data_IF_624146590862
#
_entry.id   IF_624146590862
#
_cell.length_a   1.000
_cell.length_b   1.000
_cell.length_c   1.000
_cell.angle_alpha   90.00
_cell.angle_beta   90.00
_cell.angle_gamma   90.00
#
_symmetry.space_group_name_H-M   'P 1'
#
loop_
_entity.id
_entity.type
_entity.pdbx_description
1 polymer ?
#
# COMPACT_ATOMS: atom_id res chain seq x y z
N UNK A 1 -44.68 23.59 15.61
CA UNK A 1 -43.98 23.10 14.42
C UNK A 1 -42.85 23.38 15.17
N UNK A 2 -41.72 22.33 15.98
CA UNK A 2 -40.48 22.48 16.29
C UNK A 2 -39.49 20.98 16.17
N UNK A 3 -40.22 20.37 15.62
CA UNK A 3 -39.30 19.37 15.70
C UNK A 3 -38.95 18.95 14.78
N UNK A 4 -39.12 19.26 13.29
CA UNK A 4 -38.17 18.60 12.09
C UNK A 4 -36.80 19.19 12.20
N UNK A 5 -36.62 20.36 12.86
CA UNK A 5 -35.36 20.92 12.42
C UNK A 5 -34.40 20.12 13.25
N UNK A 6 -34.10 18.55 13.67
CA UNK A 6 -33.23 17.97 13.88
C UNK A 6 -32.90 16.68 13.10
N UNK A 7 -33.29 16.33 12.70
CA UNK A 7 -33.04 15.33 11.35
C UNK A 7 -30.75 15.62 11.48
N UNK A 8 -30.12 15.08 11.74
CA UNK A 8 -28.66 14.58 11.56
C UNK A 8 -28.81 14.50 10.18
N UNK A 9 -27.56 15.87 9.74
CA UNK A 9 -27.17 16.14 8.44
C UNK A 9 -26.41 14.52 8.63
N UNK A 10 -25.71 14.47 9.33
CA UNK A 10 -24.75 13.08 9.28
C UNK A 10 -24.83 11.67 9.91
N UNK A 11 -24.68 10.59 9.70
CA UNK A 11 -25.24 9.23 10.24
C UNK A 11 -24.31 9.26 11.41
N UNK A 12 -24.84 8.94 12.63
CA UNK A 12 -24.04 8.63 14.10
C UNK A 12 -22.88 7.80 13.95
N UNK A 13 -21.74 8.21 13.72
CA UNK A 13 -20.16 7.27 14.05
C UNK A 13 -20.24 6.06 14.94
N UNK A 14 -20.74 4.54 14.68
CA UNK A 14 -20.38 4.03 15.07
C UNK A 14 -19.09 3.73 15.75
N UNK A 15 -17.78 3.95 15.73
CA UNK A 15 -16.55 4.07 16.53
C UNK A 15 -16.14 5.36 15.76
N UNK A 16 -15.71 5.78 17.49
CA UNK A 16 -14.34 6.60 16.83
C UNK A 16 -13.43 6.36 15.85
N UNK A 17 -13.04 7.31 15.20
CA UNK A 17 -11.36 7.64 14.69
C UNK A 17 -10.71 6.75 15.13
N UNK A 18 -9.82 5.74 15.49
CA UNK A 18 -9.25 5.60 15.81
C UNK A 18 -7.58 6.73 15.99
N UNK A 19 -7.43 7.11 17.02
CA UNK A 19 -5.66 7.87 17.30
C UNK A 19 -4.68 7.49 16.99
N UNK A 20 -4.91 6.36 15.66
CA UNK A 20 -4.02 5.82 14.54
C UNK A 20 -3.11 7.04 14.43
N UNK A 21 -2.90 8.38 14.66
CA UNK A 21 -2.79 9.43 13.70
C UNK A 21 -2.06 9.62 13.00
N UNK A 22 -2.33 10.04 11.76
CA UNK A 22 -1.37 10.89 10.63
C UNK A 22 -0.61 9.70 10.00
N UNK A 23 -0.16 9.12 10.51
CA UNK A 23 0.91 7.43 10.17
C UNK A 23 0.17 7.35 8.93
N UNK A 24 0.39 7.40 7.58
CA UNK A 24 -0.64 8.25 6.55
C UNK A 24 -0.43 6.75 5.41
N UNK A 25 -0.17 6.73 4.17
CA UNK A 25 -0.25 5.81 3.24
C UNK A 25 1.28 4.80 3.41
N UNK A 26 1.58 4.70 4.57
CA UNK A 26 3.54 4.16 4.95
C UNK A 26 3.29 2.54 4.88
N UNK A 27 1.90 1.86 5.18
CA UNK A 27 2.05 0.44 4.99
C UNK A 27 1.84 0.07 3.91
N UNK A 28 0.78 1.13 2.74
CA UNK A 28 0.85 0.44 1.56
C UNK A 28 2.70 1.05 1.05
N UNK A 29 3.12 2.06 1.10
CA UNK A 29 4.21 2.67 0.38
C UNK A 29 5.65 1.03 0.80
N UNK A 30 5.17 0.67 1.81
CA UNK A 30 6.07 -0.64 2.65
C UNK A 30 6.03 -1.57 1.73
N UNK A 31 4.34 -1.58 1.58
CA UNK A 31 4.14 -3.11 0.74
C UNK A 31 4.72 -3.12 -0.69
N UNK A 32 4.56 -1.88 -1.00
CA UNK A 32 4.91 -1.61 -2.54
C UNK A 32 6.37 -1.74 -2.79
N UNK A 33 7.26 -0.97 -2.08
CA UNK A 33 8.39 -1.28 -1.82
C UNK A 33 8.90 -2.74 -1.63
N UNK A 34 8.57 -3.42 -0.62
CA UNK A 34 8.49 -5.09 -0.87
C UNK A 34 8.27 -5.96 -1.62
N UNK A 35 7.02 -5.19 -2.21
CA UNK A 35 6.78 -6.18 -3.66
C UNK A 35 7.81 -5.81 -4.97
N UNK A 36 8.23 -4.35 -5.08
CA UNK A 36 9.56 -4.34 -5.95
C UNK A 36 10.89 -4.92 -5.53
N UNK A 37 11.17 -4.76 -4.37
CA UNK A 37 12.36 -5.72 -3.47
C UNK A 37 12.88 -6.86 -4.17
N UNK A 38 10.89 -7.85 -3.98
CA UNK A 38 10.98 -9.03 -4.33
C UNK A 38 10.93 -9.67 -5.53
N UNK A 39 10.42 -9.23 -6.21
CA UNK A 39 9.93 -9.12 -7.79
C UNK A 39 11.46 -8.64 -8.22
N UNK A 40 12.04 -7.90 -8.26
CA UNK A 40 13.57 -7.57 -9.17
C UNK A 40 14.58 -8.00 -8.41
N UNK A 41 14.40 -9.03 -7.13
CA UNK A 41 15.45 -9.99 -6.50
C UNK A 41 15.30 -11.06 -7.10
N UNK A 42 13.98 -11.57 -7.81
CA UNK A 42 13.93 -12.76 -8.55
C UNK A 42 13.97 -12.79 -9.91
N UNK A 43 14.27 -11.57 -10.32
CA UNK A 43 13.90 -11.84 -11.83
C UNK A 43 14.33 -12.42 -12.98
N UNK A 44 15.97 -12.35 -12.77
CA UNK A 44 16.73 -13.45 -13.85
C UNK A 44 16.33 -14.61 -13.63
N UNK A 45 15.37 -15.70 -12.60
CA UNK A 45 14.47 -16.65 -12.41
C UNK A 45 13.42 -16.85 -13.19
N UNK A 46 13.12 -15.55 -13.41
CA UNK A 46 11.16 -15.75 -13.63
C UNK A 46 11.09 -15.46 -14.59
N UNK A 47 10.31 -16.09 -15.93
CA UNK A 47 9.59 -15.66 -17.40
C UNK A 47 9.07 -14.26 -17.08
N UNK A 48 9.23 -13.83 -17.84
CA UNK A 48 8.32 -12.43 -18.47
C UNK A 48 7.08 -12.85 -17.81
N UNK A 49 6.14 -13.76 -18.45
CA UNK A 49 4.96 -14.23 -18.49
C UNK A 49 4.89 -14.34 -17.09
N UNK A 50 5.38 -14.79 -16.11
CA UNK A 50 5.10 -15.41 -14.34
C UNK A 50 5.50 -14.26 -13.88
N UNK A 51 6.07 -13.39 -13.89
CA UNK A 51 6.30 -11.55 -13.83
C UNK A 51 5.38 -10.77 -14.17
N UNK A 52 4.51 -11.17 -15.08
CA UNK A 52 3.06 -10.00 -15.15
C UNK A 52 2.25 -10.91 -14.54
N UNK A 53 2.12 -11.89 -14.12
CA UNK A 53 1.06 -12.83 -13.01
C UNK A 53 1.38 -12.34 -12.01
N UNK A 54 2.71 -11.28 -11.41
CA UNK A 54 2.94 -11.28 -10.19
C UNK A 54 2.60 -9.81 -9.95
N UNK A 55 2.62 -9.36 -10.95
CA UNK A 55 1.80 -7.79 -10.88
C UNK A 55 1.02 -7.58 -10.81
N UNK A 56 -0.36 -8.56 -11.54
CA UNK A 56 -1.39 -8.79 -11.36
C UNK A 56 -2.37 -9.08 -10.32
N UNK A 57 -1.24 -9.83 -9.48
CA UNK A 57 -1.47 -10.17 -8.34
C UNK A 57 -1.54 -9.67 -7.27
N UNK A 58 -0.28 -8.23 -7.15
CA UNK A 58 -0.20 -7.69 -6.90
C UNK A 58 -1.10 -6.55 -6.56
N UNK A 59 -1.35 -5.87 -7.95
CA UNK A 59 -2.97 -5.10 -8.46
C UNK A 59 -4.41 -5.75 -7.90
N UNK A 60 -4.26 -6.73 -7.48
CA UNK A 60 -5.91 -7.49 -7.23
C UNK A 60 -5.73 -7.53 -5.65
N UNK A 61 -4.49 -7.41 -4.80
CA UNK A 61 -4.05 -7.68 -3.18
C UNK A 61 -4.31 -5.76 -2.85
N UNK A 62 -4.24 -4.98 -3.38
CA UNK A 62 -4.18 -4.01 -3.55
C UNK A 62 -5.19 -3.06 -3.97
N UNK A 63 -6.11 -3.64 -4.65
CA UNK A 63 -7.52 -3.22 -5.41
C UNK A 63 -8.02 -4.30 -3.86
N UNK A 64 -8.12 -4.80 -3.15
CA UNK A 64 -9.08 -5.47 -1.94
C UNK A 64 -8.71 -5.31 -1.04
N UNK A 65 -7.80 -4.93 -0.60
CA UNK A 65 -7.14 -3.79 0.61
C UNK A 65 -7.61 -2.21 0.37
N UNK A 66 -8.05 -1.54 -1.11
CA UNK A 66 -8.65 -0.33 -0.70
C UNK A 66 -10.13 -0.37 -0.82
N UNK A 67 -10.37 -1.65 -1.41
CA UNK A 67 -12.01 -1.76 -1.22
C UNK A 67 -12.63 -2.15 -0.02
N UNK A 68 -11.51 -3.01 1.37
CA UNK A 68 -11.72 -3.38 2.41
C UNK A 68 -11.40 -1.71 3.32
N UNK A 69 -10.76 -1.12 2.78
CA UNK A 69 -10.63 0.33 3.28
C UNK A 69 -11.68 1.15 3.10
N UNK A 70 -12.81 1.16 1.69
CA UNK A 70 -13.71 1.62 1.91
C UNK A 70 -14.81 1.18 2.28
N UNK A 71 -15.25 -0.19 2.71
CA UNK A 71 -16.27 -0.57 3.60
C UNK A 71 -15.86 -0.27 4.63
N UNK A 72 -14.74 -0.37 5.19
CA UNK A 72 -14.36 0.01 6.89
C UNK A 72 -15.08 1.56 7.02
N UNK A 73 -14.89 2.30 5.83
CA UNK A 73 -15.16 3.32 6.26
C UNK A 73 -16.62 4.21 6.27
N UNK A 74 -16.71 3.51 5.26
CA UNK A 74 -18.41 3.58 4.71
C UNK A 74 -19.51 2.84 6.13
N UNK A 75 -19.04 1.50 6.67
CA UNK A 75 -19.18 0.81 7.84
C UNK A 75 -19.48 1.55 9.41
N UNK A 76 -18.47 2.76 9.52
CA UNK A 76 -18.39 2.95 10.51
C UNK A 76 -18.37 4.86 10.12
N UNK A 77 -18.63 5.15 9.06
CA UNK A 77 -19.52 6.73 8.91
C UNK A 77 -17.95 7.79 8.98
N UNK A 78 -16.77 7.14 8.67
CA UNK A 78 -15.26 8.18 8.70
C UNK A 78 -15.28 8.61 7.34
N UNK A 79 -14.86 9.96 7.86
CA UNK A 79 -14.65 10.92 6.40
C UNK A 79 -13.68 10.20 5.17
N UNK A 80 -14.35 9.93 4.28
CA UNK A 80 -13.24 9.78 2.75
C UNK A 80 -11.75 10.12 3.01
N UNK A 81 -11.13 8.78 2.92
CA UNK A 81 -9.10 9.17 2.68
C UNK A 81 -9.27 9.02 1.20
N UNK A 82 -8.14 9.96 0.86
CA UNK A 82 -7.84 10.28 -0.56
C UNK A 82 -7.65 8.69 -1.08
N UNK A 83 -8.36 8.93 -2.32
CA UNK A 83 -7.94 7.80 -3.03
C UNK A 83 -7.20 7.16 -4.13
N UNK A 84 -6.11 8.20 -4.54
CA UNK A 84 -5.04 8.44 -5.34
C UNK A 84 -4.14 7.56 -5.02
N UNK A 85 -4.18 7.53 -3.49
CA UNK A 85 -2.68 6.54 -3.26
C UNK A 85 -2.54 5.20 -3.41
N UNK A 86 -3.86 4.63 -3.70
CA UNK A 86 -3.71 3.53 -3.83
C UNK A 86 -3.49 3.01 -5.88
N UNK A 87 -4.04 3.84 -6.55
CA UNK A 87 -3.42 3.89 -7.90
C UNK A 87 -1.97 3.96 -7.94
N UNK A 88 -1.25 5.40 -7.51
CA UNK A 88 -0.27 5.05 -7.59
C UNK A 88 0.37 4.21 -7.15
N UNK A 89 0.16 3.64 -6.12
CA UNK A 89 1.15 2.62 -5.65
C UNK A 89 1.46 1.50 -6.25
N UNK A 90 0.04 1.15 -7.03
CA UNK A 90 -0.22 0.54 -8.20
C UNK A 90 1.10 0.63 -9.70
N UNK A 91 1.30 1.93 -9.74
CA UNK A 91 1.83 1.98 -10.95
C UNK A 91 3.28 2.28 -10.41
N UNK A 92 3.75 2.90 -9.61
CA UNK A 92 5.08 3.41 -8.90
C UNK A 92 5.62 2.28 -8.47
N UNK A 93 4.99 1.21 -8.53
CA UNK A 93 4.89 -0.33 -7.94
C UNK A 93 5.69 -1.34 -9.34
N UNK A 94 4.70 -0.92 -10.43
CA UNK A 94 4.86 -1.87 -11.36
C UNK A 94 6.12 -0.93 -12.15
N UNK A 95 6.36 -0.10 -12.21
CA UNK A 95 7.54 1.22 -13.00
C UNK A 95 8.43 0.54 -12.17
N UNK A 96 8.67 1.33 -11.30
CA UNK A 96 10.10 0.45 -10.57
C UNK A 96 10.06 -0.64 -9.94
N UNK A 97 9.52 -1.70 -10.53
CA UNK A 97 9.92 -3.23 -10.42
C UNK A 97 10.94 -3.34 -11.90
N UNK A 98 9.83 -3.06 -12.86
CA UNK A 98 10.57 -3.03 -14.67
C UNK A 98 11.99 -2.32 -14.87
N UNK A 99 11.55 -0.74 -14.21
CA UNK A 99 13.05 -0.33 -14.18
C UNK A 99 13.86 -0.45 -13.81
N UNK A 100 14.19 -1.50 -12.18
CA UNK A 100 14.85 -1.80 -11.73
C UNK A 100 15.35 -3.11 -12.17
N UNK A 101 14.44 -3.95 -12.46
CA UNK A 101 14.67 -5.24 -13.71
C UNK A 101 15.68 -4.75 -14.48
N UNK A 102 15.79 -3.83 -15.53
CA UNK A 102 15.76 -3.53 -16.84
C UNK A 102 17.43 -2.80 -16.54
N UNK A 103 17.97 -2.23 -15.47
CA UNK A 103 18.94 -1.30 -15.20
C UNK A 103 19.67 -1.97 -14.43
N UNK A 104 19.08 -3.08 -13.02
CA UNK A 104 19.94 -3.83 -12.19
C UNK A 104 19.68 -5.43 -12.62
N UNK A 105 20.62 -5.89 -12.48
CA UNK A 105 20.91 -7.85 -12.64
C UNK A 105 20.33 -8.08 -10.62
N UNK A 106 19.50 -9.55 -10.89
CA UNK A 106 18.78 -9.55 -9.86
C UNK A 106 19.55 -9.79 -8.64
N UNK A 107 21.21 -10.04 -8.99
CA UNK A 107 21.66 -10.60 -7.14
C UNK A 107 22.01 -8.71 -6.62
N UNK A 108 22.17 -7.86 -7.85
CA UNK A 108 22.71 -6.17 -7.02
C UNK A 108 21.06 -5.86 -6.76
N UNK A 109 20.25 -6.28 -6.98
CA UNK A 109 18.84 -6.02 -6.34
C UNK A 109 18.16 -6.92 -5.28
N UNK A 110 19.12 -8.16 -4.99
CA UNK A 110 18.80 -8.50 -3.52
C UNK A 110 19.97 -8.45 -2.64
N UNK A 111 21.12 -7.30 -2.86
CA UNK A 111 21.94 -6.98 -2.14
C UNK A 111 21.38 -5.44 -1.54
N UNK A 112 21.01 -4.86 -2.86
CA UNK A 112 20.03 -3.59 -2.16
C UNK A 112 19.13 -3.59 -1.67
N UNK A 113 18.06 -5.20 -2.02
CA UNK A 113 16.85 -5.26 -0.82
C UNK A 113 17.69 -5.52 0.62
N UNK A 114 18.51 -6.03 0.71
CA UNK A 114 18.95 -6.51 1.89
C UNK A 114 19.88 -5.25 2.89
N UNK A 115 19.98 -3.89 2.13
CA UNK A 115 20.32 -2.98 2.79
C UNK A 115 19.37 -2.18 2.99
N UNK A 116 18.50 -1.99 2.20
CA UNK A 116 17.00 -1.49 2.57
C UNK A 116 16.57 -2.15 3.85
N UNK A 117 16.49 -3.29 3.86
CA UNK A 117 15.91 -4.00 5.09
C UNK A 117 16.28 -3.86 6.50
N UNK A 118 17.49 -4.10 6.42
CA UNK A 118 18.43 -3.88 7.25
C UNK A 118 18.71 -2.32 8.22
N UNK A 119 18.61 -1.24 7.17
CA UNK A 119 18.85 0.15 6.98
C UNK A 119 16.95 0.52 8.02
N UNK A 120 15.82 -0.20 7.31
CA UNK A 120 14.82 0.38 7.64
C UNK A 120 14.44 -0.34 8.83
N UNK A 121 14.86 -1.64 9.02
CA UNK A 121 14.68 -2.44 10.59
C UNK A 121 15.47 -1.41 11.64
N UNK A 122 16.61 -0.78 11.43
CA UNK A 122 17.12 -0.31 11.92
C UNK A 122 16.63 1.12 12.48
N UNK A 123 15.85 1.12 11.92
CA UNK A 123 15.25 2.91 11.89
C UNK A 123 14.30 2.61 12.30
N UNK A 124 13.42 1.64 12.10
CA UNK A 124 12.55 1.32 13.04
C UNK A 124 12.56 0.85 14.60
N UNK A 125 13.71 0.31 15.10
CA UNK A 125 14.14 -0.64 16.15
C UNK A 125 14.73 0.68 16.83
N UNK A 126 15.00 2.17 16.24
CA UNK A 126 15.63 3.35 16.93
C UNK A 126 14.33 4.26 17.00
N UNK A 127 12.99 4.27 16.48
CA UNK A 127 12.03 5.50 16.68
C UNK A 127 11.03 4.47 16.97
N UNK A 128 10.45 3.40 16.74
CA UNK A 128 9.32 2.63 16.89
C UNK A 128 8.92 2.46 17.82
#
# INVERSE_FOLDING_TARGET
>A
MAAERFRRAEPARRKAIPAFGSKGHWRLWTTTVLFVMFTASWADYLEPTTRAVWHLVFWALLGAAALFALYRERRNAWKAAPRWPWPAAAVVGTIATEVLVATVGSTAAMIGSVVVLVVGFFLVSLFG
#
